data_IF_234270960063
#
_entry.id   IF_234270960063
#
_cell.length_a   1.000
_cell.length_b   1.000
_cell.length_c   1.000
_cell.angle_alpha   90.00
_cell.angle_beta   90.00
_cell.angle_gamma   90.00
#
_symmetry.space_group_name_H-M   'P 1'
#
loop_
_entity.id
_entity.type
_entity.pdbx_description
1 polymer ?
#
# COMPACT_ATOMS: atom_id res chain seq x y z
N UNK A 1 -5.42 5.54 -7.44
CA UNK A 1 -5.69 4.25 -7.75
C UNK A 1 -5.69 3.66 -9.07
N UNK A 2 -4.79 3.78 -10.38
CA UNK A 2 -5.21 3.09 -11.32
C UNK A 2 -4.18 1.84 -11.77
N UNK A 3 -5.19 1.27 -12.21
CA UNK A 3 -4.15 -0.58 -12.79
C UNK A 3 -3.47 -0.57 -14.36
N UNK A 4 -3.65 0.81 -15.15
CA UNK A 4 -3.23 1.33 -16.29
C UNK A 4 -2.68 2.56 -16.52
N UNK A 5 -1.80 2.46 -17.82
CA UNK A 5 -1.49 4.31 -18.10
C UNK A 5 -2.75 5.09 -18.53
N UNK A 6 -3.45 4.41 -19.39
CA UNK A 6 -4.64 5.30 -19.44
C UNK A 6 -5.87 5.89 -18.46
N UNK A 7 -5.78 5.34 -17.12
CA UNK A 7 -6.61 5.44 -16.78
C UNK A 7 -5.76 6.55 -15.61
N UNK A 8 -4.91 6.15 -15.19
CA UNK A 8 -3.83 7.56 -14.68
C UNK A 8 -3.73 8.73 -15.45
N UNK A 9 -3.61 8.79 -16.97
CA UNK A 9 -3.66 9.44 -17.80
C UNK A 9 -4.79 10.57 -18.35
N UNK A 10 -6.08 9.36 -18.00
CA UNK A 10 -6.96 10.42 -17.50
C UNK A 10 -7.32 11.12 -16.39
N UNK A 11 -6.80 10.59 -15.45
CA UNK A 11 -6.78 10.98 -14.20
C UNK A 11 -5.91 12.64 -14.21
N UNK A 12 -4.85 12.39 -15.07
CA UNK A 12 -4.09 13.87 -14.74
C UNK A 12 -4.33 15.05 -16.10
N UNK A 13 -5.35 14.23 -16.83
CA UNK A 13 -5.70 15.18 -17.79
C UNK A 13 -7.10 15.88 -17.53
N UNK A 14 -7.56 15.03 -16.45
CA UNK A 14 -8.87 15.90 -15.38
C UNK A 14 -8.30 16.63 -14.09
N UNK A 15 -6.92 17.04 -13.97
CA UNK A 15 -6.34 17.77 -13.11
C UNK A 15 -6.42 17.51 -11.68
N UNK A 16 -6.32 16.09 -11.53
CA UNK A 16 -5.55 15.76 -10.39
C UNK A 16 -4.02 15.64 -10.22
N UNK A 17 -3.46 16.08 -9.09
CA UNK A 17 -2.25 16.80 -8.37
C UNK A 17 -1.82 15.56 -8.49
N UNK A 18 -2.18 14.28 -7.72
CA UNK A 18 -1.60 13.00 -7.62
C UNK A 18 -2.27 11.96 -7.76
N UNK A 19 -1.10 11.05 -8.77
CA UNK A 19 -2.15 9.31 -9.40
C UNK A 19 -1.26 8.43 -8.44
N UNK A 20 -1.82 7.55 -8.82
CA UNK A 20 -1.06 6.14 -8.48
C UNK A 20 -1.06 5.15 -9.46
N UNK A 21 0.16 4.81 -9.63
CA UNK A 21 -0.01 3.11 -10.69
C UNK A 21 0.27 2.13 -10.02
N UNK A 22 -0.57 0.90 -10.10
CA UNK A 22 0.00 -0.38 -9.46
C UNK A 22 -0.01 -0.97 -10.58
N UNK A 23 1.57 -1.84 -10.69
CA UNK A 23 2.07 -2.75 -11.42
C UNK A 23 2.67 -3.97 -10.63
N UNK A 24 2.06 -3.82 -9.64
CA UNK A 24 2.66 -4.81 -8.78
C UNK A 24 2.36 -6.17 -8.86
N UNK A 25 1.55 -6.68 -9.43
CA UNK A 25 0.78 -7.68 -10.27
C UNK A 25 1.50 -8.64 -11.60
N UNK A 26 1.94 -7.55 -12.51
CA UNK A 26 3.31 -7.77 -13.30
C UNK A 26 4.63 -8.41 -13.00
N UNK A 27 5.21 -8.76 -13.73
CA UNK A 27 6.30 -9.23 -13.81
C UNK A 27 7.51 -7.66 -13.02
N UNK A 28 8.57 -8.20 -12.21
CA UNK A 28 9.29 -6.32 -12.00
C UNK A 28 9.13 -5.46 -13.10
N UNK A 29 10.18 -6.27 -14.21
CA UNK A 29 10.40 -4.94 -15.64
C UNK A 29 9.29 -4.80 -16.00
N UNK A 30 8.36 -5.18 -16.03
CA UNK A 30 6.88 -4.95 -16.72
C UNK A 30 6.47 -3.81 -16.04
N UNK A 31 5.94 -3.85 -14.42
CA UNK A 31 6.14 -2.70 -13.36
C UNK A 31 6.85 -2.05 -13.74
N UNK A 32 8.01 -1.44 -13.69
CA UNK A 32 8.91 -0.68 -14.04
C UNK A 32 8.75 0.19 -15.00
N UNK A 33 8.76 -0.76 -16.39
CA UNK A 33 8.21 0.00 -17.94
C UNK A 33 6.71 0.68 -17.67
N UNK A 34 5.73 0.41 -17.21
CA UNK A 34 4.82 0.59 -16.82
C UNK A 34 4.63 1.97 -16.27
N UNK A 35 5.64 2.22 -15.44
CA UNK A 35 5.40 3.10 -13.80
C UNK A 35 6.20 4.10 -14.45
N UNK A 36 7.47 3.84 -14.88
CA UNK A 36 8.09 4.86 -15.56
C UNK A 36 7.08 5.84 -17.13
N UNK A 37 6.41 4.74 -17.90
CA UNK A 37 5.51 5.80 -18.70
C UNK A 37 4.70 6.35 -17.99
N UNK A 38 3.95 6.00 -16.59
CA UNK A 38 3.20 6.96 -16.31
C UNK A 38 3.82 8.29 -15.94
N UNK A 39 5.01 8.29 -15.05
CA UNK A 39 5.65 9.02 -14.12
C UNK A 39 6.64 10.10 -15.83
N UNK A 40 6.53 9.70 -16.55
CA UNK A 40 7.13 10.49 -17.70
C UNK A 40 6.12 11.67 -18.38
N UNK A 41 5.01 10.84 -18.58
CA UNK A 41 3.70 11.57 -18.76
C UNK A 41 3.32 12.68 -17.46
N UNK A 42 3.12 12.19 -16.36
CA UNK A 42 2.30 13.06 -14.80
C UNK A 42 3.34 14.05 -15.28
N UNK A 43 5.10 13.73 -14.87
CA UNK A 43 5.79 15.19 -14.19
C UNK A 43 5.82 16.02 -15.73
N UNK A 44 5.01 15.53 -16.91
CA UNK A 44 4.84 17.38 -17.40
C UNK A 44 3.69 17.74 -17.16
N UNK A 45 3.06 18.11 -16.20
CA UNK A 45 2.18 18.17 -15.88
C UNK A 45 2.35 18.54 -14.53
N UNK A 46 3.46 18.58 -13.46
CA UNK A 46 3.83 18.72 -12.23
C UNK A 46 2.61 17.87 -11.26
N UNK A 47 2.32 16.75 -11.77
CA UNK A 47 1.48 15.82 -10.86
C UNK A 47 2.38 14.84 -10.50
N UNK A 48 2.06 14.59 -9.06
CA UNK A 48 2.68 13.50 -8.77
C UNK A 48 2.51 12.15 -8.86
N UNK A 49 3.67 11.03 -8.74
CA UNK A 49 3.19 9.70 -9.03
C UNK A 49 3.52 9.04 -7.80
N UNK A 50 2.59 7.41 -7.48
CA UNK A 50 2.67 7.14 -7.05
C UNK A 50 3.22 5.22 -7.11
N UNK A 51 4.15 4.60 -6.51
CA UNK A 51 4.14 3.18 -7.75
C UNK A 51 3.63 2.08 -6.40
N UNK A 52 3.89 1.15 -6.96
CA UNK A 52 3.74 -0.08 -5.78
C UNK A 52 4.48 -1.35 -5.70
N UNK A 53 5.12 -1.77 -4.92
CA UNK A 53 6.04 -2.89 -4.93
C UNK A 53 5.84 -4.00 -3.85
N UNK A 54 5.52 -5.26 -3.63
CA UNK A 54 4.78 -6.27 -3.27
C UNK A 54 3.42 -6.18 -3.51
N UNK A 55 2.75 -7.62 -3.56
CA UNK A 55 1.25 -7.49 -3.55
C UNK A 55 0.70 -7.86 -2.07
N UNK A 56 -0.69 -7.20 -2.18
CA UNK A 56 -1.05 -6.93 -1.01
C UNK A 56 -2.47 -7.78 -0.80
N UNK A 57 -2.57 -9.08 0.03
CA UNK A 57 -3.46 -10.02 -0.02
C UNK A 57 -5.20 -9.31 0.26
N UNK A 58 -6.19 -9.74 -0.56
CA UNK A 58 -7.17 -9.18 -0.13
C UNK A 58 -7.91 -8.59 -1.41
N UNK A 59 -9.33 -7.91 -1.48
CA UNK A 59 -9.64 -7.35 -2.82
C UNK A 59 -9.82 -5.78 -2.57
N UNK A 60 -9.11 -5.50 -3.72
CA UNK A 60 -9.32 -3.64 -4.14
C UNK A 60 -9.70 -3.65 -5.46
N UNK A 61 -10.82 -2.70 -6.06
CA UNK A 61 -11.38 -2.77 -7.01
C UNK A 61 -11.31 -4.06 -7.80
N UNK A 62 -10.76 -3.79 -9.01
CA UNK A 62 -11.08 -5.39 -9.89
C UNK A 62 -9.38 -6.04 -9.25
N UNK A 63 -8.73 -5.66 -8.65
CA UNK A 63 -7.69 -6.79 -8.04
C UNK A 63 -7.74 -7.50 -7.06
N UNK A 64 -7.59 -8.74 -7.30
CA UNK A 64 -7.88 -10.27 -6.12
C UNK A 64 -6.62 -10.94 -5.34
N UNK A 65 -6.00 -11.15 -4.48
CA UNK A 65 -4.94 -11.73 -4.46
C UNK A 65 -5.34 -12.28 -3.04
N UNK A 66 -4.63 -13.94 -3.28
CA UNK A 66 -5.04 -14.82 -2.25
C UNK A 66 -3.63 -14.71 -1.13
N UNK A 67 -2.74 -14.38 -1.52
CA UNK A 67 -1.96 -14.21 -0.53
C UNK A 67 -1.19 -12.52 -0.42
N UNK A 68 -0.34 -12.16 0.15
CA UNK A 68 0.45 -11.00 0.31
C UNK A 68 1.77 -11.57 -0.05
N UNK A 69 2.53 -11.16 -0.62
CA UNK A 69 4.13 -11.37 -1.64
C UNK A 69 4.91 -9.84 -0.84
N UNK A 70 5.90 -10.03 0.16
CA UNK A 70 6.54 -8.82 0.94
C UNK A 70 7.47 -7.81 0.05
N UNK A 71 7.44 -6.90 -0.06
CA UNK A 71 8.62 -6.29 -0.89
C UNK A 71 9.98 -6.59 -0.54
N UNK A 72 10.69 -6.58 -1.53
CA UNK A 72 11.83 -6.55 -1.45
C UNK A 72 12.75 -5.49 -1.19
N UNK A 73 13.29 -5.29 -0.27
CA UNK A 73 14.18 -3.91 0.18
C UNK A 73 15.40 -3.92 -1.26
N UNK A 74 15.89 -4.34 -1.73
CA UNK A 74 16.56 -4.62 -3.18
C UNK A 74 16.29 -3.73 -4.07
N UNK A 75 15.13 -4.51 -4.52
CA UNK A 75 14.08 -4.17 -5.69
C UNK A 75 13.71 -2.64 -5.50
N UNK A 76 13.66 -2.20 -4.19
CA UNK A 76 13.30 -0.96 -4.09
C UNK A 76 13.92 0.11 -4.27
N UNK A 77 14.96 0.10 -4.38
CA UNK A 77 16.35 1.24 -4.95
C UNK A 77 16.12 1.21 -6.16
N UNK A 78 16.39 -0.04 -6.66
CA UNK A 78 16.53 -0.23 -8.41
C UNK A 78 15.21 0.13 -8.84
N UNK A 79 13.79 0.33 -8.52
CA UNK A 79 12.39 0.31 -9.04
C UNK A 79 12.42 2.36 -8.86
N UNK A 80 12.89 2.69 -7.44
CA UNK A 80 12.62 4.17 -7.56
C UNK A 80 13.66 5.00 -8.71
N UNK A 81 14.96 4.40 -9.06
CA UNK A 81 15.69 4.69 -9.87
C UNK A 81 15.36 4.87 -11.62
N UNK A 82 15.14 3.23 -11.48
CA UNK A 82 14.26 3.35 -13.02
C UNK A 82 13.34 3.89 -13.00
N UNK A 83 12.72 4.20 -12.39
CA UNK A 83 11.08 4.71 -12.73
C UNK A 83 10.82 6.34 -12.57
N UNK A 84 11.82 6.48 -11.50
CA UNK A 84 11.55 8.07 -10.96
C UNK A 84 10.47 8.90 -10.32
N UNK A 85 9.57 7.30 -9.32
CA UNK A 85 8.26 7.67 -8.58
C UNK A 85 8.52 8.65 -7.53
N UNK A 86 7.72 9.33 -7.05
CA UNK A 86 7.80 10.51 -5.96
C UNK A 86 7.56 9.77 -4.70
N UNK A 87 6.92 8.79 -4.64
CA UNK A 87 6.49 7.85 -3.39
C UNK A 87 6.62 6.19 -3.85
N UNK A 88 5.99 5.60 -3.19
CA UNK A 88 6.53 4.11 -3.22
C UNK A 88 5.47 3.31 -2.35
N UNK A 89 4.34 2.25 -2.41
CA UNK A 89 3.35 1.33 -2.11
C UNK A 89 4.14 0.24 -1.29
N UNK A 90 4.43 -0.22 0.02
CA UNK A 90 5.06 -1.52 0.20
C UNK A 90 4.38 -2.25 0.72
N UNK A 91 4.46 -3.66 0.09
CA UNK A 91 3.72 -4.75 1.32
C UNK A 91 4.74 -5.29 2.64
N UNK A 92 4.22 -5.21 3.58
CA UNK A 92 4.73 -5.21 4.89
C UNK A 92 3.99 -6.38 5.78
N UNK A 93 2.47 -6.75 4.90
CA UNK A 93 1.98 -7.23 5.93
C UNK A 93 0.29 -6.55 6.34
N UNK A 94 0.24 -5.40 5.56
CA UNK A 94 -1.19 -4.96 5.53
C UNK A 94 -1.62 -5.74 4.69
N UNK A 95 -3.14 -5.57 4.58
CA UNK A 95 -3.95 -6.63 3.98
C UNK A 95 -5.06 -5.30 3.24
N UNK A 96 -6.12 -5.69 2.49
CA UNK A 96 -7.62 -4.87 2.12
C UNK A 96 -8.15 -5.39 2.94
N UNK A 97 -9.23 -4.56 3.15
CA UNK A 97 -10.78 -5.13 3.92
C UNK A 97 -10.47 -5.13 5.51
N UNK A 98 -11.83 -5.58 6.20
CA UNK A 98 -11.61 -5.48 7.97
C UNK A 98 -11.64 -7.02 8.36
N UNK A 99 -11.38 -7.90 7.50
CA UNK A 99 -10.68 -9.10 8.07
C UNK A 99 -9.75 -9.63 7.15
N UNK A 100 -8.37 -8.21 7.83
CA UNK A 100 -7.41 -8.91 7.93
C UNK A 100 -6.72 -9.99 8.10
N UNK A 101 -6.64 -10.54 9.33
CA UNK A 101 -6.38 -11.53 9.22
C UNK A 101 -7.30 -12.72 10.41
N UNK A 102 -7.31 -13.90 9.73
CA UNK A 102 -7.71 -15.09 9.96
C UNK A 102 -7.27 -15.65 11.55
N UNK A 103 -7.53 -15.16 12.46
CA UNK A 103 -7.34 -14.94 13.46
C UNK A 103 -8.41 -15.71 14.74
N UNK A 104 -7.89 -17.15 15.89
CA UNK A 104 -8.56 -17.98 16.65
C UNK A 104 -8.53 -17.18 17.57
N UNK A 105 -9.09 -17.42 18.78
CA UNK A 105 -9.86 -16.53 19.78
C UNK A 105 -8.48 -16.41 20.79
N UNK A 106 -8.22 -15.40 20.90
CA UNK A 106 -6.82 -14.85 21.83
C UNK A 106 -5.78 -15.03 21.10
N UNK A 107 -5.34 -14.84 19.72
CA UNK A 107 -4.74 -14.78 19.18
C UNK A 107 -4.60 -13.25 18.73
N UNK A 108 -3.27 -12.90 18.82
CA UNK A 108 -2.92 -11.41 18.07
C UNK A 108 -2.82 -11.30 16.50
N UNK A 109 -3.08 -9.78 16.09
CA UNK A 109 -2.33 -10.22 14.73
C UNK A 109 -0.88 -9.87 14.61
N UNK A 110 -0.46 -10.53 13.48
CA UNK A 110 0.88 -10.99 13.39
C UNK A 110 1.32 -9.50 13.22
N UNK A 111 2.71 -8.99 13.67
CA UNK A 111 3.46 -7.60 13.26
C UNK A 111 3.59 -7.26 11.86
N UNK A 112 3.90 -6.35 11.73
CA UNK A 112 4.05 -5.67 10.42
C UNK A 112 5.82 -6.22 10.69
N UNK A 113 6.19 -6.29 9.03
CA UNK A 113 7.66 -6.40 8.64
C UNK A 113 8.30 -5.31 8.86
N UNK A 114 8.25 -4.32 10.35
CA UNK A 114 9.37 -3.52 10.00
C UNK A 114 10.99 -4.05 9.86
N UNK A 115 11.41 -4.84 9.65
CA UNK A 115 12.70 -5.13 9.22
C UNK A 115 12.42 -5.09 8.01
N UNK A 116 11.84 -5.24 7.20
CA UNK A 116 11.58 -4.62 5.15
C UNK A 116 11.46 -2.68 5.86
N UNK A 117 10.66 -2.44 6.05
CA UNK A 117 10.99 -0.49 6.33
C UNK A 117 11.72 -0.13 6.61
N UNK A 118 12.78 -0.89 7.56
CA UNK A 118 14.19 -0.14 8.31
C UNK A 118 14.83 -0.02 7.22
N UNK A 119 15.37 -1.28 6.67
CA UNK A 119 16.34 -1.70 5.56
C UNK A 119 15.63 -0.77 3.99
N UNK A 120 14.47 -0.67 4.09
CA UNK A 120 14.14 0.76 2.65
C UNK A 120 14.91 1.44 3.08
N UNK A 121 14.55 1.97 4.56
CA UNK A 121 14.74 3.12 5.53
C UNK A 121 16.55 3.65 5.17
N UNK A 122 17.21 2.51 5.18
CA UNK A 122 18.48 2.40 5.38
C UNK A 122 19.25 3.00 3.61
N UNK A 123 18.51 1.98 2.99
CA UNK A 123 18.85 2.23 1.23
C UNK A 123 18.40 3.77 0.65
N UNK A 124 17.31 4.08 0.61
CA UNK A 124 16.36 5.56 0.44
C UNK A 124 16.31 6.40 1.42
N UNK A 125 16.72 6.59 2.25
CA UNK A 125 17.25 7.87 3.36
C UNK A 125 15.94 9.34 2.55
N UNK A 126 14.71 9.32 3.34
CA UNK A 126 14.07 10.46 3.44
C UNK A 126 13.02 10.23 2.04
N UNK A 127 12.96 9.36 1.45
CA UNK A 127 11.89 8.52 0.17
C UNK A 127 11.11 8.25 0.93
N UNK A 128 9.65 8.93 0.21
CA UNK A 128 8.50 8.90 0.83
C UNK A 128 7.82 7.26 0.83
N UNK A 129 7.69 6.76 1.46
CA UNK A 129 6.85 5.23 1.95
C UNK A 129 5.70 5.48 2.15
N UNK A 130 4.70 4.50 1.50
CA UNK A 130 3.19 4.16 1.85
C UNK A 130 2.79 3.16 2.31
N UNK A 131 2.01 2.78 2.96
CA UNK A 131 1.24 1.53 3.39
C UNK A 131 -0.27 1.48 2.98
N UNK A 132 -0.61 0.89 2.47
CA UNK A 132 -1.88 0.50 1.60
C UNK A 132 -2.48 -0.67 2.56
N UNK A 133 -4.14 -0.81 2.98
CA UNK A 133 -4.76 -1.72 3.96
C UNK A 133 -4.47 -1.89 5.32
N UNK A 134 -4.27 -0.49 5.50
CA UNK A 134 -3.68 0.16 7.05
C UNK A 134 -4.75 0.03 8.16
N UNK A 135 -5.66 -0.09 7.33
CA UNK A 135 -7.21 0.39 8.36
C UNK A 135 -7.36 -0.54 10.03
N UNK A 136 -7.04 0.23 10.96
CA UNK A 136 -6.58 -0.48 12.38
C UNK A 136 -7.77 -1.26 12.44
N UNK A 137 -9.41 -0.82 11.95
CA UNK A 137 -10.67 -1.73 12.60
C UNK A 137 -11.03 -1.30 14.26
N UNK A 138 -11.42 -0.45 14.24
CA UNK A 138 -11.39 0.32 15.99
C UNK A 138 -12.69 -0.98 16.60
N UNK A 139 -12.24 -1.74 17.88
CA UNK A 139 -13.05 -2.49 18.29
C UNK A 139 -14.17 -2.50 18.92
N UNK A 140 -13.80 -1.13 19.49
CA UNK A 140 -15.28 -0.56 19.85
C UNK A 140 -16.83 -0.24 18.94
N UNK A 141 -15.98 0.53 17.93
CA UNK A 141 -17.24 -0.01 16.61
C UNK A 141 -17.70 -1.23 16.17
N UNK A 142 -16.59 -2.18 16.13
CA UNK A 142 -16.92 -3.27 16.04
C UNK A 142 -17.86 -3.99 16.54
N UNK A 143 -17.58 -3.88 17.98
CA UNK A 143 -18.59 -4.12 18.73
C UNK A 143 -20.15 -3.20 19.00
N UNK A 144 -20.11 -2.08 18.54
CA UNK A 144 -21.05 -1.11 18.42
C UNK A 144 -22.28 -1.73 17.39
N UNK A 145 -21.15 -1.77 16.07
CA UNK A 145 -22.25 -2.30 15.09
C UNK A 145 -22.79 -3.62 15.17
N UNK A 146 -21.87 -4.80 15.88
CA UNK A 146 -22.54 -5.98 15.93
C UNK A 146 -23.93 -5.90 17.19
N UNK A 147 -23.86 -4.98 18.04
CA UNK A 147 -24.90 -4.62 19.49
C UNK A 147 -26.00 -3.98 18.55
N UNK A 148 -25.86 -3.44 17.29
CA UNK A 148 -27.55 -3.26 16.54
C UNK A 148 -27.59 -3.65 15.41
N UNK A 149 -27.00 -5.13 15.14
CA UNK A 149 -27.61 -6.03 14.26
C UNK A 149 -26.71 -5.88 12.83
N UNK A 150 -25.24 -5.23 12.78
CA UNK A 150 -24.29 -5.98 12.35
C UNK A 150 -23.27 -7.00 12.10
N UNK A 151 -22.34 -7.42 11.61
CA UNK A 151 -21.77 -8.75 11.22
C UNK A 151 -20.31 -8.23 11.18
N UNK A 152 -20.31 -8.19 11.87
CA UNK A 152 -18.96 -7.75 11.92
C UNK A 152 -17.52 -8.40 12.93
N UNK A 153 -18.22 -9.78 13.46
CA UNK A 153 -17.80 -11.15 14.14
C UNK A 153 -16.36 -11.27 13.36
N UNK A 154 -15.38 -11.06 14.15
CA UNK A 154 -13.94 -11.21 13.81
C UNK A 154 -12.89 -10.16 12.82
N UNK A 155 -13.76 -9.54 12.75
CA UNK A 155 -13.04 -8.24 12.07
C UNK A 155 -11.86 -7.57 13.02
N UNK A 156 -11.00 -7.41 12.75
CA UNK A 156 -9.09 -7.09 12.85
C UNK A 156 -8.25 -5.99 11.89
N UNK A 157 -8.11 -4.98 12.33
CA UNK A 157 -7.17 -4.75 11.69
C UNK A 157 -5.74 -4.19 12.59
N UNK A 158 -4.83 -3.35 11.48
CA UNK A 158 -3.32 -3.56 12.05
C UNK A 158 -3.95 -2.34 13.53
N UNK A 159 -2.91 -2.63 14.37
CA UNK A 159 -2.78 -2.08 15.82
C UNK A 159 -2.69 -0.57 15.49
N UNK A 160 -3.13 0.26 16.22
CA UNK A 160 -2.68 1.44 16.57
C UNK A 160 -1.40 2.01 17.04
N UNK A 161 -0.43 1.23 17.78
CA UNK A 161 0.82 1.06 17.79
C UNK A 161 1.66 0.42 16.63
N UNK A 162 1.54 -0.27 15.73
CA UNK A 162 1.80 -0.30 14.41
C UNK A 162 1.80 0.36 13.53
N UNK A 163 0.77 1.28 13.50
CA UNK A 163 1.04 2.25 13.03
C UNK A 163 1.65 3.53 12.89
N UNK A 164 1.52 3.76 14.50
CA UNK A 164 2.26 4.86 15.23
C UNK A 164 3.70 4.75 14.72
N UNK A 165 4.48 3.45 15.03
CA UNK A 165 6.10 3.23 15.06
C UNK A 165 6.12 3.47 13.51
N UNK A 166 5.08 2.79 12.55
CA UNK A 166 5.84 3.18 11.06
C UNK A 166 5.45 4.58 10.80
N UNK A 167 4.44 5.59 11.36
CA UNK A 167 4.61 6.64 11.30
C UNK A 167 5.55 7.81 11.74
N UNK A 168 6.33 7.25 12.44
CA UNK A 168 7.43 7.57 13.22
C UNK A 168 8.90 7.08 12.29
N UNK A 169 9.25 6.13 11.06
CA UNK A 169 9.42 5.83 10.41
C UNK A 169 9.78 6.58 9.06
N UNK A 170 9.78 6.20 7.93
CA UNK A 170 10.32 6.60 6.06
C UNK A 170 8.31 6.58 5.71
N UNK A 171 7.27 6.11 6.57
CA UNK A 171 5.85 6.19 6.31
C UNK A 171 5.33 6.86 6.48
N UNK A 172 5.33 7.83 5.12
CA UNK A 172 4.89 9.45 4.65
C UNK A 172 3.03 9.40 4.76
N UNK A 173 2.62 8.05 4.40
CA UNK A 173 1.10 8.15 4.04
C UNK A 173 0.26 6.54 4.40
N UNK A 174 -0.52 6.64 5.01
CA UNK A 174 -1.11 5.46 5.49
C UNK A 174 -2.83 5.67 5.14
N UNK A 175 -3.23 4.50 4.09
CA UNK A 175 -4.80 4.46 3.40
C UNK A 175 -4.90 3.85 4.60
N UNK A 176 -6.18 4.09 5.14
CA UNK A 176 -6.83 2.99 6.02
C UNK A 176 -8.58 3.16 5.41
#
# INVERSE_FOLDING_TARGET
HGDSFEVCKSCVDNGFSSVMIDGSHLPYEENVALTKKVVEYAHQFDVTVEGELGVLAGIEDDVVAEKSTYTKPEEVEDFVKKTGVDSLAISIGTSHGAFKFKLKDGEEAPPLRFDILEEIEKRIPGFPIVLHGASSVVQDYVTLINQYGGKMEGAVGVSEEQLRRAAKSAVCKINI
#
